data_IF_826434503664
#
_entry.id   IF_826434503664
#
_cell.length_a   1.000
_cell.length_b   1.000
_cell.length_c   1.000
_cell.angle_alpha   90.00
_cell.angle_beta   90.00
_cell.angle_gamma   90.00
#
_symmetry.space_group_name_H-M   'P 1'
#
loop_
_entity.id
_entity.type
_entity.pdbx_description
1 polymer ?
#
# COMPACT_ATOMS: atom_id res chain seq x y z
N UNK A 1 -14.40 21.42 6.16
CA UNK A 1 -13.73 20.87 5.18
C UNK A 1 -12.66 20.64 5.67
N UNK A 2 -12.09 19.69 6.56
CA UNK A 2 -10.93 18.88 6.70
C UNK A 2 -10.08 18.03 5.57
N UNK A 3 -9.30 18.70 4.69
CA UNK A 3 -8.80 17.72 3.47
C UNK A 3 -8.33 16.84 4.08
N UNK A 4 -8.83 15.46 3.73
CA UNK A 4 -8.27 14.41 4.54
C UNK A 4 -6.89 14.03 3.95
N UNK A 5 -5.79 14.61 3.98
CA UNK A 5 -4.15 14.63 3.91
C UNK A 5 -4.34 13.85 2.45
N UNK A 6 -3.26 14.78 1.98
CA UNK A 6 -2.83 13.90 0.46
C UNK A 6 -1.62 12.87 1.07
N UNK A 7 -1.29 11.55 0.80
CA UNK A 7 -1.25 10.64 1.01
C UNK A 7 0.22 10.87 0.71
N UNK A 8 0.81 10.89 1.51
CA UNK A 8 2.46 10.72 1.19
C UNK A 8 3.03 10.44 0.72
N UNK A 9 4.05 10.12 -0.02
CA UNK A 9 4.57 8.78 -0.79
C UNK A 9 5.86 8.37 0.36
N UNK A 10 6.21 7.33 -0.03
CA UNK A 10 7.81 6.92 1.14
C UNK A 10 8.57 8.01 1.38
N UNK A 11 9.03 8.07 0.02
CA UNK A 11 10.00 9.22 0.39
C UNK A 11 9.77 10.66 0.60
N UNK A 12 8.40 11.01 0.59
CA UNK A 12 8.19 12.32 1.38
C UNK A 12 8.21 11.90 2.60
N UNK A 13 7.83 10.97 3.56
CA UNK A 13 7.46 10.65 4.63
C UNK A 13 9.04 10.85 5.49
N UNK A 14 9.43 9.77 4.48
CA UNK A 14 11.01 9.94 4.94
C UNK A 14 12.08 10.90 5.59
N UNK A 15 11.50 11.85 4.44
CA UNK A 15 12.18 13.56 4.86
C UNK A 15 11.75 13.88 5.73
N UNK A 16 10.62 13.66 6.68
CA UNK A 16 10.63 14.09 7.81
C UNK A 16 11.56 14.36 9.17
N UNK A 17 11.52 15.17 9.42
CA UNK A 17 12.34 16.20 10.54
C UNK A 17 12.40 14.77 11.86
N UNK A 18 11.03 14.92 12.09
CA UNK A 18 10.62 13.85 13.43
C UNK A 18 10.58 12.25 13.26
N UNK A 19 10.32 11.70 11.95
CA UNK A 19 10.39 10.48 11.84
C UNK A 19 11.84 9.99 11.60
N UNK A 20 12.89 11.19 11.31
CA UNK A 20 14.19 11.01 11.29
C UNK A 20 14.77 11.08 12.17
N UNK A 21 13.99 11.56 13.54
CA UNK A 21 14.86 11.98 14.81
C UNK A 21 14.42 10.72 15.55
N UNK A 22 13.23 10.07 15.18
CA UNK A 22 12.70 8.76 16.16
C UNK A 22 13.62 7.49 15.84
N UNK A 23 13.48 7.63 13.79
CA UNK A 23 14.30 5.97 13.86
C UNK A 23 16.20 6.45 14.22
N UNK A 24 16.77 7.81 14.90
CA UNK A 24 17.72 7.69 15.01
C UNK A 24 18.15 7.42 16.49
N UNK A 25 16.69 7.63 17.02
CA UNK A 25 16.73 7.36 18.50
C UNK A 25 16.69 5.52 19.01
N UNK A 26 16.32 5.18 17.73
CA UNK A 26 15.93 3.70 17.79
C UNK A 26 16.94 3.03 17.34
N UNK A 27 18.45 3.80 16.63
CA UNK A 27 19.36 2.94 16.17
C UNK A 27 18.17 2.37 14.79
N UNK A 28 17.39 3.04 14.45
CA UNK A 28 17.21 2.48 12.82
C UNK A 28 18.05 3.10 11.97
N UNK A 29 18.24 2.67 11.01
CA UNK A 29 19.21 3.54 9.49
C UNK A 29 17.67 3.72 8.46
N UNK A 30 17.98 5.00 8.07
CA UNK A 30 16.97 5.44 6.98
C UNK A 30 16.74 4.59 6.12
N UNK A 31 17.99 3.91 5.42
CA UNK A 31 17.33 2.99 4.10
C UNK A 31 17.41 1.59 4.61
N UNK A 32 17.56 0.66 5.49
CA UNK A 32 16.40 -0.08 5.95
C UNK A 32 15.28 0.01 6.39
N UNK A 33 14.98 1.05 7.15
CA UNK A 33 13.33 0.86 7.16
C UNK A 33 12.44 1.79 5.53
N UNK A 34 13.48 2.42 4.60
CA UNK A 34 12.62 2.50 3.07
C UNK A 34 12.46 0.94 2.63
N UNK A 35 13.37 0.54 2.37
CA UNK A 35 13.60 -0.59 1.93
C UNK A 35 12.12 -1.84 2.99
N UNK A 36 12.03 -1.40 4.07
CA UNK A 36 10.89 -2.23 4.61
C UNK A 36 9.42 -2.03 4.15
N UNK A 37 9.24 -0.73 4.11
CA UNK A 37 8.36 0.28 3.73
C UNK A 37 8.09 -0.19 2.33
N UNK A 38 9.04 -0.04 1.10
CA UNK A 38 8.82 -0.54 0.08
C UNK A 38 8.53 -2.09 -0.20
N UNK A 39 9.17 -2.92 0.55
CA UNK A 39 8.54 -4.56 0.45
C UNK A 39 7.13 -4.57 0.73
N UNK A 40 7.09 -3.95 2.21
CA UNK A 40 5.57 -4.06 2.69
C UNK A 40 4.48 -3.80 1.57
N UNK A 41 4.50 -2.55 0.97
CA UNK A 41 3.67 -2.06 -0.50
C UNK A 41 3.92 -2.82 -1.53
N UNK A 42 4.95 -3.42 -1.88
CA UNK A 42 5.00 -4.44 -2.71
C UNK A 42 4.01 -5.80 -2.64
N UNK A 43 4.32 -6.15 -0.98
CA UNK A 43 3.30 -7.18 -1.00
C UNK A 43 2.08 -6.79 -0.77
N UNK A 44 1.87 -5.54 -0.32
CA UNK A 44 0.59 -5.33 -0.28
C UNK A 44 -0.33 -5.11 -1.65
N UNK A 45 0.35 -4.78 -2.57
CA UNK A 45 0.51 -4.89 -4.00
C UNK A 45 -0.34 -6.33 -4.75
N UNK A 46 0.86 -7.27 -4.16
CA UNK A 46 0.18 -8.88 -4.59
C UNK A 46 -0.72 -9.47 -4.11
N UNK A 47 -0.86 -8.57 -2.99
CA UNK A 47 -2.03 -9.41 -2.02
C UNK A 47 -3.32 -8.51 -2.22
N UNK A 48 -3.89 -8.37 -4.07
CA UNK A 48 -4.84 -8.54 -4.48
C UNK A 48 -5.67 -9.73 -3.88
N UNK A 49 -6.51 -9.27 -3.03
CA UNK A 49 -7.53 -10.58 -2.22
C UNK A 49 -8.20 -11.22 -3.16
N UNK A 50 -8.29 -12.58 -2.82
CA UNK A 50 -9.24 -13.37 -4.09
C UNK A 50 -10.90 -13.03 -4.21
N UNK A 51 -11.10 -12.38 -3.13
CA UNK A 51 -12.07 -11.30 -3.12
C UNK A 51 -11.64 -10.00 -3.64
N UNK A 52 -10.94 -9.48 -3.91
CA UNK A 52 -10.55 -8.20 -4.88
C UNK A 52 -10.69 -9.07 -6.39
N UNK A 53 -10.04 -10.07 -6.62
CA UNK A 53 -10.19 -10.69 -8.30
C UNK A 53 -11.11 -11.26 -8.25
N UNK A 54 -12.01 -11.72 -7.46
CA UNK A 54 -12.99 -11.83 -7.97
C UNK A 54 -14.17 -10.82 -8.17
N UNK A 55 -14.25 -9.82 -7.73
CA UNK A 55 -14.68 -8.85 -7.74
C UNK A 55 -14.50 -7.98 -8.99
N UNK A 56 -13.42 -8.45 -9.38
CA UNK A 56 -12.64 -7.37 -10.63
C UNK A 56 -13.15 -8.20 -11.80
N UNK A 57 -12.98 -9.62 -12.07
CA UNK A 57 -13.87 -10.80 -13.00
C UNK A 57 -15.12 -10.69 -12.91
N UNK A 58 -16.07 -10.33 -11.99
CA UNK A 58 -17.36 -9.94 -12.10
C UNK A 58 -17.71 -8.55 -12.72
N UNK A 59 -16.63 -7.81 -12.39
CA UNK A 59 -16.76 -5.84 -13.00
C UNK A 59 -16.17 -6.35 -14.46
N UNK A 60 -15.86 -7.28 -15.09
CA UNK A 60 -15.49 -7.46 -16.14
C UNK A 60 -16.13 -8.42 -17.58
N UNK A 61 -16.86 -8.85 -16.94
CA UNK A 61 -17.53 -9.66 -17.36
C UNK A 61 -18.98 -10.43 -16.79
N UNK A 62 -20.26 -9.65 -16.33
CA UNK A 62 -21.26 -9.91 -15.49
C UNK A 62 -22.29 -11.48 -16.15
N UNK A 63 -21.92 -11.89 -17.02
CA UNK A 63 -22.25 -12.61 -17.87
C UNK A 63 -21.59 -14.01 -17.36
N UNK A 64 -20.30 -14.40 -17.12
CA UNK A 64 -19.67 -15.35 -16.92
C UNK A 64 -20.33 -16.11 -15.53
N UNK A 65 -21.53 -15.66 -15.00
CA UNK A 65 -21.80 -16.02 -13.52
C UNK A 65 -23.24 -17.22 -13.90
N UNK A 66 -23.75 -17.11 -15.64
CA UNK A 66 -24.74 -17.69 -16.00
C UNK A 66 -24.05 -18.98 -17.37
N UNK A 67 -23.77 -19.97 -15.85
CA UNK A 67 -23.75 -21.15 -16.61
C UNK A 67 -24.73 -21.71 -16.89
N UNK A 68 -25.74 -21.60 -16.34
CA UNK A 68 -27.00 -21.61 -16.88
C UNK A 68 -28.35 -21.22 -17.36
N UNK A 69 -27.27 -20.12 -18.62
CA UNK A 69 -27.99 -19.51 -19.44
C UNK A 69 -27.31 -20.21 -21.16
#
# INVERSE_FOLDING_TARGET
>A
MSKTREELTISEALRDPLIAMVLRADGVKLDDFKSLLETAARTREQRTSPVGNFLKSISSDPAAMCSYC
#
